data_IF_292297616685
#
_entry.id   IF_292297616685
#
_cell.length_a   1.000
_cell.length_b   1.000
_cell.length_c   1.000
_cell.angle_alpha   90.00
_cell.angle_beta   90.00
_cell.angle_gamma   90.00
#
_symmetry.space_group_name_H-M   'P 1'
#
loop_
_entity.id
_entity.type
_entity.pdbx_description
1 polymer ?
#
# COMPACT_ATOMS: atom_id res chain seq x y z
N UNK A 1 9.24 26.31 -21.24
CA UNK A 1 9.05 25.50 -20.32
C UNK A 1 7.66 25.77 -20.20
N UNK A 2 7.40 24.46 -19.58
CA UNK A 2 5.91 24.29 -18.58
C UNK A 2 6.03 25.00 -17.44
N UNK A 3 5.67 26.28 -17.05
CA UNK A 3 5.33 26.63 -15.89
C UNK A 3 4.11 26.12 -15.21
N UNK A 4 4.53 25.22 -14.10
CA UNK A 4 3.76 24.61 -13.27
C UNK A 4 3.80 25.55 -11.76
N UNK A 5 2.32 25.37 -11.01
CA UNK A 5 2.17 25.91 -9.83
C UNK A 5 2.43 25.06 -8.54
N UNK A 6 2.36 25.01 -7.52
CA UNK A 6 2.81 24.29 -6.60
C UNK A 6 1.41 23.16 -6.98
N UNK A 7 0.38 23.85 -6.94
CA UNK A 7 -1.46 22.48 -7.13
C UNK A 7 -0.59 21.94 -8.12
N UNK A 8 0.10 22.41 -9.21
CA UNK A 8 0.09 21.66 -10.46
C UNK A 8 1.29 20.18 -10.04
N UNK A 9 2.29 20.65 -9.47
CA UNK A 9 3.60 20.25 -9.04
C UNK A 9 3.19 19.08 -8.38
N UNK A 10 2.23 19.10 -7.48
CA UNK A 10 1.50 18.49 -6.40
C UNK A 10 0.85 17.15 -7.05
N UNK A 11 -0.26 17.54 -7.69
CA UNK A 11 -0.85 16.60 -8.63
C UNK A 11 0.20 16.01 -9.26
N UNK A 12 0.76 16.64 -10.15
CA UNK A 12 1.71 15.38 -11.09
C UNK A 12 3.09 14.54 -10.30
N UNK A 13 2.95 15.17 -9.20
CA UNK A 13 4.09 14.32 -8.27
C UNK A 13 3.15 13.03 -7.32
N UNK A 14 2.02 13.35 -7.12
CA UNK A 14 1.32 12.17 -6.98
C UNK A 14 0.73 11.04 -7.89
N UNK A 15 0.78 11.29 -8.79
CA UNK A 15 0.74 10.53 -10.15
C UNK A 15 1.73 9.68 -10.59
N UNK A 16 2.55 10.42 -10.31
CA UNK A 16 4.03 10.10 -10.97
C UNK A 16 4.62 9.01 -9.76
N UNK A 17 4.20 8.78 -8.32
CA UNK A 17 5.10 8.14 -7.27
C UNK A 17 3.87 7.09 -7.23
N UNK A 18 2.24 7.37 -7.78
CA UNK A 18 1.33 5.70 -7.74
C UNK A 18 1.69 5.25 -8.89
N UNK A 19 2.35 5.63 -9.75
CA UNK A 19 3.04 4.75 -10.97
C UNK A 19 4.31 4.55 -10.75
N UNK A 20 4.96 4.99 -9.89
CA UNK A 20 6.45 4.24 -9.58
C UNK A 20 6.16 2.73 -8.48
N UNK A 21 5.26 2.69 -7.50
CA UNK A 21 4.44 2.55 -6.69
C UNK A 21 4.42 1.26 -7.45
N UNK A 22 3.63 1.68 -8.48
CA UNK A 22 2.84 0.57 -9.52
C UNK A 22 4.01 -0.31 -10.30
N UNK A 23 4.93 0.48 -10.80
CA UNK A 23 6.02 -0.55 -11.33
C UNK A 23 6.65 -1.74 -10.71
N UNK A 24 7.20 -0.94 -9.54
CA UNK A 24 7.42 -1.68 -8.27
C UNK A 24 7.18 -2.99 -7.64
N UNK A 25 5.61 -3.02 -7.85
CA UNK A 25 5.02 -3.89 -7.92
C UNK A 25 5.23 -5.45 -9.03
N UNK A 26 4.94 -4.71 -10.37
CA UNK A 26 5.13 -4.99 -11.23
C UNK A 26 6.30 -5.68 -11.68
N UNK A 27 7.61 -5.53 -11.25
CA UNK A 27 8.39 -5.98 -10.97
C UNK A 27 9.09 -6.79 -10.22
N UNK A 28 8.57 -6.81 -8.98
CA UNK A 28 8.20 -7.55 -7.87
C UNK A 28 7.63 -9.26 -8.49
N UNK A 29 6.70 -9.47 -9.29
CA UNK A 29 6.00 -9.76 -10.03
C UNK A 29 6.40 -10.77 -11.12
N UNK A 30 7.34 -9.70 -11.99
CA UNK A 30 8.25 -10.76 -12.99
C UNK A 30 9.54 -11.52 -12.35
N UNK A 31 9.54 -10.86 -11.15
CA UNK A 31 11.07 -11.35 -10.63
C UNK A 31 10.52 -12.66 -10.13
N UNK A 32 9.19 -13.14 -9.99
CA UNK A 32 8.71 -14.23 -9.25
C UNK A 32 8.68 -13.93 -7.64
N UNK A 33 8.59 -12.62 -7.38
CA UNK A 33 8.43 -12.18 -5.66
C UNK A 33 6.63 -12.64 -5.57
N UNK A 34 6.01 -13.39 -5.63
CA UNK A 34 4.73 -13.97 -5.96
C UNK A 34 3.79 -13.55 -4.40
N UNK A 35 2.88 -12.79 -4.22
CA UNK A 35 1.98 -13.05 -2.88
C UNK A 35 1.21 -14.19 -2.69
N UNK A 36 1.37 -14.96 -1.74
CA UNK A 36 0.97 -16.18 -1.24
C UNK A 36 -0.20 -15.59 0.27
N UNK A 37 -1.28 -16.37 0.10
CA UNK A 37 -2.47 -16.29 1.20
C UNK A 37 -2.68 -17.19 1.92
N UNK A 38 -3.72 -17.45 2.93
CA UNK A 38 -4.43 -18.69 3.47
C UNK A 38 -5.09 -18.80 1.82
N UNK A 39 -5.83 -17.88 1.49
CA UNK A 39 -7.13 -18.09 0.93
C UNK A 39 -6.39 -18.07 -0.94
N UNK A 40 -5.15 -18.16 -1.63
CA UNK A 40 -5.26 -17.77 -2.73
C UNK A 40 -3.49 -18.17 -3.02
N UNK A 41 -3.34 -18.45 -4.01
CA UNK A 41 -2.03 -18.71 -4.43
C UNK A 41 -1.77 -17.89 -5.84
N UNK A 42 -0.43 -17.02 -5.62
CA UNK A 42 -0.18 -16.47 -7.35
C UNK A 42 0.81 -16.91 -7.86
N UNK A 43 0.55 -17.35 -9.43
CA UNK A 43 1.54 -17.84 -9.88
C UNK A 43 1.43 -16.80 -11.29
N UNK A 44 3.01 -16.63 -11.58
CA UNK A 44 3.02 -15.62 -12.91
C UNK A 44 2.90 -16.91 -14.38
N UNK A 45 2.03 -16.95 -15.29
CA UNK A 45 1.51 -17.59 -16.56
C UNK A 45 2.86 -17.07 -17.68
N UNK A 46 3.06 -16.13 -17.47
CA UNK A 46 4.26 -15.56 -18.42
C UNK A 46 5.81 -16.11 -18.85
N UNK A 47 6.33 -16.30 -20.31
CA UNK A 47 7.14 -16.85 -20.50
C UNK A 47 8.51 -15.83 -19.75
N UNK A 48 10.11 -16.21 -20.13
CA UNK A 48 11.04 -15.75 -19.78
C UNK A 48 11.33 -14.72 -20.26
N UNK A 49 11.22 -14.76 -21.74
CA UNK A 49 11.29 -14.12 -22.46
C UNK A 49 10.37 -12.68 -22.23
N UNK A 50 9.22 -12.70 -22.12
CA UNK A 50 8.01 -11.63 -22.12
C UNK A 50 8.64 -10.92 -20.66
N UNK A 51 9.01 -11.70 -19.60
CA UNK A 51 8.79 -11.37 -18.42
C UNK A 51 10.46 -10.19 -18.34
N UNK A 52 11.46 -10.52 -19.06
CA UNK A 52 12.66 -10.05 -19.72
C UNK A 52 12.26 -8.62 -20.03
N UNK A 53 11.10 -8.38 -21.15
CA UNK A 53 10.92 -7.40 -21.71
C UNK A 53 10.09 -6.32 -21.17
N UNK A 54 9.27 -7.15 -20.15
CA UNK A 54 8.40 -6.51 -19.21
C UNK A 54 9.30 -5.52 -18.34
N UNK A 55 10.82 -6.39 -17.45
CA UNK A 55 11.19 -5.54 -16.73
C UNK A 55 12.45 -4.62 -17.48
N UNK A 56 12.67 -4.73 -18.82
CA UNK A 56 12.93 -3.39 -19.89
C UNK A 56 11.98 -2.65 -19.71
N UNK A 57 11.08 -2.66 -19.93
CA UNK A 57 10.08 -1.92 -19.97
C UNK A 57 9.92 -0.69 -18.66
N UNK A 58 9.81 -1.41 -17.68
CA UNK A 58 9.62 -1.13 -16.35
C UNK A 58 10.98 -0.26 -16.14
N UNK A 59 11.98 -0.55 -16.46
CA UNK A 59 13.15 0.34 -15.76
C UNK A 59 13.26 1.59 -16.79
N UNK A 60 12.80 1.40 -18.27
CA UNK A 60 12.72 2.49 -18.95
C UNK A 60 11.59 3.57 -18.30
N UNK A 61 10.35 2.69 -18.42
CA UNK A 61 9.46 4.00 -17.18
C UNK A 61 9.83 4.62 -15.95
N UNK A 62 10.76 4.37 -15.22
CA UNK A 62 11.49 4.59 -13.94
C UNK A 62 12.51 5.81 -14.56
N UNK A 63 13.30 5.65 -15.61
CA UNK A 63 14.43 6.40 -15.80
C UNK A 63 13.33 8.01 -16.59
N UNK A 64 12.06 7.32 -17.08
CA UNK A 64 11.38 8.62 -17.41
C UNK A 64 10.59 9.72 -16.46
N UNK A 65 10.42 8.62 -15.42
CA UNK A 65 9.57 9.14 -14.10
C UNK A 65 10.81 10.34 -13.65
N UNK A 66 12.24 9.80 -13.62
CA UNK A 66 13.36 10.79 -12.59
C UNK A 66 13.61 11.69 -13.67
N UNK A 67 13.75 11.54 -15.00
CA UNK A 67 13.96 12.35 -15.98
C UNK A 67 13.00 13.49 -15.79
N UNK A 68 11.38 13.63 -15.55
CA UNK A 68 10.28 14.47 -15.43
C UNK A 68 10.25 14.99 -14.05
N UNK A 69 10.65 14.29 -13.05
CA UNK A 69 10.64 15.06 -11.75
C UNK A 69 11.99 16.09 -11.79
N UNK A 70 13.33 15.36 -12.70
CA UNK A 70 13.97 16.40 -12.13
C UNK A 70 13.72 17.80 -12.97
N UNK A 71 13.24 17.82 -14.50
CA UNK A 71 12.91 18.62 -15.12
C UNK A 71 11.67 20.38 -14.70
N UNK A 72 10.59 19.24 -13.44
CA UNK A 72 9.82 19.87 -13.19
C UNK A 72 9.91 20.15 -11.38
N UNK A 73 11.54 19.86 -11.00
CA UNK A 73 11.87 20.25 -10.02
C UNK A 73 11.20 19.32 -8.49
N UNK A 74 10.29 18.39 -9.09
CA UNK A 74 9.75 17.51 -7.62
C UNK A 74 10.56 16.99 -6.72
N UNK A 75 9.99 17.33 -5.37
CA UNK A 75 10.81 16.16 -4.46
C UNK A 75 10.65 14.95 -4.46
N UNK A 76 11.38 14.37 -3.95
CA UNK A 76 11.20 12.69 -3.63
C UNK A 76 10.36 12.58 -2.13
N UNK A 77 9.50 11.95 -2.29
CA UNK A 77 8.40 11.96 -0.90
C UNK A 77 9.10 10.60 0.01
N UNK A 78 9.87 10.96 0.88
CA UNK A 78 10.22 9.92 2.02
C UNK A 78 8.83 9.76 2.59
N UNK A 79 8.13 8.08 2.24
CA UNK A 79 7.38 7.53 2.79
C UNK A 79 7.68 6.77 4.07
N UNK A 80 6.66 6.39 5.11
CA UNK A 80 6.73 6.49 6.00
C UNK A 80 6.22 5.00 6.37
N UNK A 81 6.69 3.71 6.30
CA UNK A 81 6.16 2.55 6.22
C UNK A 81 5.35 2.19 7.32
N UNK A 82 5.44 2.54 8.61
CA UNK A 82 4.50 2.70 9.58
C UNK A 82 2.97 3.29 9.21
N UNK A 83 3.12 4.30 9.29
CA UNK A 83 2.12 5.16 8.42
C UNK A 83 1.21 4.18 7.44
N UNK A 84 2.09 3.87 6.05
CA UNK A 84 1.57 3.00 5.33
C UNK A 84 0.79 1.55 5.52
N UNK A 85 1.41 1.04 6.56
CA UNK A 85 0.57 -0.50 6.97
C UNK A 85 0.15 0.08 8.17
N UNK A 86 -0.33 0.80 8.87
CA UNK A 86 -1.72 1.93 9.65
C UNK A 86 -2.69 1.89 8.66
N UNK A 87 -2.16 2.73 7.66
CA UNK A 87 -3.53 2.90 6.84
C UNK A 87 -4.00 1.35 6.06
N UNK A 88 -3.25 0.93 5.91
CA UNK A 88 -3.77 -0.41 5.02
C UNK A 88 -4.48 -1.21 6.18
N UNK A 89 -3.86 -1.53 7.68
CA UNK A 89 -4.92 -2.47 8.68
C UNK A 89 -6.01 -1.40 9.25
N UNK A 90 -6.04 -0.29 8.93
CA UNK A 90 -7.35 0.69 8.93
C UNK A 90 -8.14 0.31 7.96
N UNK A 91 -8.26 -0.09 6.81
CA UNK A 91 -8.91 -0.47 5.53
C UNK A 91 -9.67 -1.88 5.91
N UNK A 92 -8.60 -2.78 6.28
CA UNK A 92 -8.34 -4.18 6.66
C UNK A 92 -9.41 -3.98 8.02
N UNK A 93 -9.55 -3.27 8.75
CA UNK A 93 -10.12 -3.40 9.71
C UNK A 93 -11.69 -3.17 10.05
N UNK A 94 -12.12 -2.33 8.50
CA UNK A 94 -13.25 -1.51 8.42
C UNK A 94 -14.08 -2.60 7.43
N UNK A 95 -12.98 -3.62 6.12
CA UNK A 95 -13.62 -4.70 5.69
C UNK A 95 -14.18 -5.73 6.60
N UNK A 96 -13.35 -5.93 7.53
CA UNK A 96 -13.86 -7.53 8.91
C UNK A 96 -15.23 -6.79 9.24
N UNK A 97 -15.31 -5.22 9.92
CA UNK A 97 -16.63 -4.94 10.54
C UNK A 97 -18.17 -4.94 9.61
N UNK A 98 -17.61 -5.28 8.17
CA UNK A 98 -18.20 -5.22 7.07
C UNK A 98 -19.35 -6.56 6.97
N UNK A 99 -18.14 -7.45 6.91
CA UNK A 99 -18.59 -9.08 7.09
C UNK A 99 -19.31 -9.44 8.66
N UNK A 100 -19.34 -8.33 9.61
CA UNK A 100 -20.10 -8.75 10.70
C UNK A 100 -21.80 -9.70 10.26
N UNK A 101 -22.08 -10.50 10.85
CA UNK A 101 -23.98 -10.87 10.05
C UNK A 101 -24.66 -10.21 10.34
N UNK A 102 -24.64 -8.92 10.91
CA UNK A 102 -26.00 -7.89 11.24
C UNK A 102 -25.63 -7.00 9.98
N UNK A 103 -24.48 -6.99 9.21
CA UNK A 103 -24.52 -6.12 8.41
C UNK A 103 -24.20 -6.88 6.85
N UNK A 104 -24.16 -8.55 7.35
CA UNK A 104 -24.39 -9.35 5.82
C UNK A 104 -25.76 -9.42 5.35
N UNK A 105 -26.77 -9.37 6.56
CA UNK A 105 -28.14 -9.50 6.45
C UNK A 105 -28.64 -8.69 5.40
N UNK A 106 -28.52 -7.63 4.87
CA UNK A 106 -28.42 -6.56 3.65
C UNK A 106 -28.03 -7.36 1.98
N UNK A 107 -27.60 -8.35 2.54
CA UNK A 107 -27.24 -8.97 0.94
C UNK A 107 -27.36 -10.46 1.04
N UNK A 108 -28.64 -10.52 2.15
CA UNK A 108 -29.84 -11.71 2.06
C UNK A 108 -29.93 -12.69 3.59
N UNK A 109 -30.77 -12.91 3.37
CA UNK A 109 -31.24 -13.70 5.09
C UNK A 109 -30.12 -14.61 4.80
N UNK A 110 -28.90 -14.86 6.41
CA UNK A 110 -28.40 -15.75 6.27
C UNK A 110 -28.58 -17.46 6.94
N UNK A 111 -28.40 -18.27 6.20
CA UNK A 111 -28.70 -19.70 6.42
C UNK A 111 -28.33 -20.64 7.45
N UNK A 112 -27.84 -19.63 8.66
CA UNK A 112 -27.13 -20.22 9.98
C UNK A 112 -25.90 -19.54 10.09
N UNK A 113 -25.31 -20.45 11.44
CA UNK A 113 -23.65 -20.18 11.67
C UNK A 113 -23.66 -18.15 11.68
N UNK A 114 -24.60 -17.57 12.46
CA UNK A 114 -24.36 -16.30 12.48
C UNK A 114 -23.25 -15.84 13.94
N UNK A 115 -23.34 -16.72 15.10
CA UNK A 115 -22.84 -16.85 16.10
C UNK A 115 -20.95 -17.21 15.86
N UNK A 116 -20.85 -17.99 15.06
CA UNK A 116 -20.03 -18.68 14.86
C UNK A 116 -18.99 -17.31 13.85
N UNK A 117 -19.87 -17.14 12.94
CA UNK A 117 -18.99 -15.75 12.00
C UNK A 117 -18.84 -14.44 12.73
N UNK A 118 -19.34 -14.17 13.44
CA UNK A 118 -19.23 -13.06 14.48
C UNK A 118 -18.05 -13.54 15.20
N UNK A 119 -18.06 -14.50 16.31
CA UNK A 119 -16.47 -15.00 16.65
C UNK A 119 -15.30 -15.13 15.91
N UNK A 120 -15.63 -15.71 15.13
CA UNK A 120 -14.40 -15.48 13.77
C UNK A 120 -13.79 -13.91 13.34
N UNK A 121 -14.76 -13.12 13.51
CA UNK A 121 -14.81 -11.83 12.74
C UNK A 121 -13.83 -11.00 14.10
N UNK A 122 -14.53 -11.09 15.15
CA UNK A 122 -14.15 -10.79 16.69
C UNK A 122 -12.52 -11.22 16.98
N UNK A 123 -12.01 -12.25 16.61
CA UNK A 123 -10.96 -12.83 16.78
C UNK A 123 -10.21 -12.01 15.74
N UNK A 124 -10.52 -12.12 14.42
CA UNK A 124 -9.62 -11.62 13.71
C UNK A 124 -9.28 -10.01 13.97
N UNK A 125 -10.65 -9.31 14.14
CA UNK A 125 -10.95 -7.36 14.62
C UNK A 125 -9.65 -7.24 15.68
N UNK A 126 -9.38 -8.28 16.83
CA UNK A 126 -8.85 -7.90 17.52
C UNK A 126 -7.44 -8.17 17.22
N UNK A 127 -6.94 -9.07 16.46
CA UNK A 127 -5.67 -9.33 15.81
C UNK A 127 -4.74 -8.04 14.78
N UNK A 128 -6.06 -7.27 14.33
CA UNK A 128 -5.63 -6.21 13.28
C UNK A 128 -5.24 -4.93 14.15
N UNK A 129 -6.54 -4.94 15.39
CA UNK A 129 -6.07 -3.42 16.45
C UNK A 129 -4.96 -4.25 16.87
N UNK A 130 -4.39 -4.89 17.65
CA UNK A 130 -3.41 -5.30 18.33
C UNK A 130 -1.88 -5.33 17.41
N UNK A 131 -2.05 -5.34 16.08
CA UNK A 131 -1.04 -5.14 14.94
C UNK A 131 -1.04 -3.63 14.79
N UNK A 132 -2.15 -2.62 14.79
CA UNK A 132 -2.19 -1.64 14.68
C UNK A 132 -1.32 -0.47 15.76
N UNK A 133 -1.77 -1.25 16.94
CA UNK A 133 -0.98 -0.61 17.75
C UNK A 133 0.84 -0.70 18.02
N UNK A 134 1.14 -1.56 17.48
CA UNK A 134 2.52 -1.85 17.59
C UNK A 134 3.08 -1.16 16.36
N UNK A 135 1.91 -1.25 15.60
CA UNK A 135 2.57 -0.32 13.67
C UNK A 135 2.79 1.56 14.95
N UNK A 136 1.83 1.66 15.23
CA UNK A 136 1.64 2.92 15.81
C UNK A 136 2.59 3.83 16.98
N UNK A 137 3.19 2.19 17.97
CA UNK A 137 3.86 2.92 18.74
C UNK A 137 5.46 3.36 18.62
N UNK A 138 5.73 2.88 17.23
CA UNK A 138 6.96 3.39 16.53
C UNK A 138 6.98 4.45 15.60
N UNK A 139 5.77 5.16 15.14
CA UNK A 139 5.65 6.41 14.75
C UNK A 139 6.15 7.66 15.76
N UNK A 140 5.20 6.98 16.93
CA UNK A 140 5.67 8.12 18.45
C UNK A 140 7.08 8.34 19.01
N UNK A 141 7.90 7.19 18.38
CA UNK A 141 9.34 6.90 18.85
C UNK A 141 10.01 7.55 18.14
N UNK A 142 9.72 7.61 16.69
CA UNK A 142 10.54 8.14 15.38
C UNK A 142 10.18 9.85 15.25
N UNK A 143 8.84 10.28 15.61
CA UNK A 143 8.40 11.28 15.30
C UNK A 143 9.70 12.50 16.74
N UNK A 144 9.74 11.67 18.09
CA UNK A 144 10.27 12.16 18.64
C UNK A 144 11.68 12.60 18.61
N UNK A 145 12.41 11.27 17.29
CA UNK A 145 13.61 11.29 17.48
C UNK A 145 14.09 12.60 15.84
N UNK A 146 13.16 13.14 15.00
CA UNK A 146 13.00 13.79 14.00
C UNK A 146 12.84 15.27 14.45
N UNK A 147 12.06 15.45 15.56
CA UNK A 147 12.23 16.88 15.98
C UNK A 147 13.62 17.49 16.98
N UNK A 148 14.17 16.51 17.39
CA UNK A 148 15.24 16.44 17.88
C UNK A 148 16.76 16.61 17.04
N UNK A 149 16.96 16.08 15.85
CA UNK A 149 17.72 16.59 15.11
C UNK A 149 17.04 17.76 13.98
N UNK A 150 15.99 18.68 14.21
CA UNK A 150 15.95 19.44 13.42
C UNK A 150 16.15 20.62 14.20
N UNK A 151 16.30 20.82 15.66
CA UNK A 151 16.96 21.45 16.63
C UNK A 151 18.19 21.92 16.89
N UNK A 152 18.79 20.45 16.03
CA UNK A 152 20.62 20.71 16.27
C UNK A 152 20.88 21.77 14.97
N UNK A 153 20.50 22.16 13.76
CA UNK A 153 21.08 22.73 12.71
C UNK A 153 20.72 24.06 12.61
#
# INVERSE_FOLDING_TARGET
MVQLNENHKRVVRNVLLELDQGLSTIEALMRDILPKGVLYTTFNPLSEDVRERVLQQVEQLRREIDSAAGKLGLQVERQNAATLCSSLLSVLWSDLEDIRSSKLSAYGALGGGQEELDAIVERLVKLVLETLRLVSCVVETSAAVDVQRQAEV
#
